data_IF_080404475143
#
_entry.id   IF_080404475143
#
_cell.length_a   1.000
_cell.length_b   1.000
_cell.length_c   1.000
_cell.angle_alpha   90.00
_cell.angle_beta   90.00
_cell.angle_gamma   90.00
#
_symmetry.space_group_name_H-M   'P 1'
#
loop_
_entity.id
_entity.type
_entity.pdbx_description
1 polymer ?
#
# COMPACT_ATOMS: atom_id res chain seq x y z
N UNK A 1 68.34 13.04 14.74
CA UNK A 1 68.33 11.97 15.47
C UNK A 1 66.80 11.92 15.82
N UNK A 2 66.13 10.76 15.32
CA UNK A 2 65.85 9.41 15.72
C UNK A 2 64.85 8.92 17.24
N UNK A 3 63.82 8.37 16.56
CA UNK A 3 63.12 7.24 17.40
C UNK A 3 62.72 7.98 18.68
N UNK A 4 61.50 7.47 19.70
CA UNK A 4 60.46 6.44 18.68
C UNK A 4 59.62 5.78 19.94
N UNK A 5 58.34 5.62 19.54
CA UNK A 5 57.04 4.68 20.25
C UNK A 5 56.94 4.50 21.78
N UNK A 6 55.74 4.80 22.25
CA UNK A 6 55.35 3.68 22.70
C UNK A 6 53.64 4.09 23.29
N UNK A 7 52.95 3.40 23.18
CA UNK A 7 51.15 3.34 22.95
C UNK A 7 50.56 3.38 24.91
N UNK A 8 49.68 3.71 25.45
CA UNK A 8 48.50 3.12 25.92
C UNK A 8 47.29 3.85 26.60
N UNK A 9 46.37 3.76 25.48
CA UNK A 9 44.90 3.03 25.84
C UNK A 9 44.11 4.63 27.34
N UNK A 10 43.25 5.23 27.16
CA UNK A 10 42.08 5.09 26.84
C UNK A 10 40.74 5.85 26.71
N UNK A 11 39.92 5.62 26.28
CA UNK A 11 38.51 5.49 25.85
C UNK A 11 38.07 6.31 24.83
N UNK A 12 38.20 6.38 23.27
CA UNK A 12 37.49 6.62 22.60
C UNK A 12 36.62 5.14 22.13
N UNK A 13 35.15 5.46 22.56
CA UNK A 13 34.45 3.59 22.19
C UNK A 13 33.26 4.00 21.59
N UNK A 14 32.97 5.30 20.84
CA UNK A 14 32.14 5.25 20.24
C UNK A 14 32.61 5.62 18.66
N UNK A 15 32.18 3.74 18.27
CA UNK A 15 32.10 3.67 16.57
C UNK A 15 32.29 2.23 16.86
N UNK A 16 31.63 1.06 15.47
CA UNK A 16 30.80 1.35 14.51
C UNK A 16 29.73 0.63 14.40
N UNK A 17 28.52 1.03 14.07
CA UNK A 17 27.40 0.38 13.63
C UNK A 17 27.62 0.12 12.21
N UNK A 18 27.94 -1.19 12.01
CA UNK A 18 27.76 -1.80 10.81
C UNK A 18 26.66 -1.06 9.78
N UNK A 19 27.71 -0.43 8.60
CA UNK A 19 26.79 0.56 7.87
C UNK A 19 26.13 -0.61 6.40
N UNK A 20 26.00 -1.84 6.70
CA UNK A 20 25.72 -2.51 5.85
C UNK A 20 23.95 -3.24 6.34
N UNK A 21 23.26 -2.71 6.00
CA UNK A 21 21.71 -2.58 6.10
C UNK A 21 21.24 -3.97 4.98
N UNK A 22 21.50 -4.70 4.70
CA UNK A 22 20.98 -5.72 3.56
C UNK A 22 19.52 -6.34 4.18
N UNK A 23 18.19 -6.64 3.12
CA UNK A 23 17.13 -7.34 3.79
C UNK A 23 16.80 -8.52 3.61
N UNK A 24 15.71 -9.05 3.93
CA UNK A 24 15.80 -11.18 3.26
C UNK A 24 15.83 -10.76 1.54
N UNK A 25 14.72 -10.48 1.09
CA UNK A 25 14.57 -10.21 -0.30
C UNK A 25 15.78 -9.94 -1.45
N UNK A 26 16.37 -8.57 -0.59
CA UNK A 26 17.10 -7.79 -1.62
C UNK A 26 18.13 -8.95 -1.69
N UNK A 27 19.07 -9.48 -0.54
CA UNK A 27 20.06 -10.25 -0.54
C UNK A 27 19.48 -11.73 -1.26
N UNK A 28 18.29 -12.11 -1.03
CA UNK A 28 18.40 -13.27 -1.75
C UNK A 28 17.94 -12.79 -3.30
N UNK A 29 17.73 -11.78 -4.02
CA UNK A 29 17.51 -11.29 -5.57
C UNK A 29 18.83 -11.28 -5.77
N UNK A 30 19.67 -10.55 -5.45
CA UNK A 30 21.33 -10.19 -5.05
C UNK A 30 22.25 -11.91 -5.37
N UNK A 31 21.68 -12.64 -4.47
CA UNK A 31 22.35 -13.71 -4.49
C UNK A 31 22.19 -14.87 -5.97
N UNK A 32 20.15 -14.23 -6.09
CA UNK A 32 19.75 -15.05 -7.25
C UNK A 32 20.75 -14.20 -8.55
N UNK A 33 20.75 -13.11 -8.75
CA UNK A 33 21.52 -12.68 -9.91
C UNK A 33 23.13 -12.89 -9.70
N UNK A 34 23.57 -13.58 -9.05
CA UNK A 34 25.06 -14.23 -8.76
C UNK A 34 25.17 -15.48 -9.12
N UNK A 35 24.23 -16.14 -9.54
CA UNK A 35 23.98 -17.60 -10.44
C UNK A 35 23.97 -17.53 -11.84
N UNK A 36 24.52 -18.32 -12.45
CA UNK A 36 24.73 -18.77 -13.85
C UNK A 36 23.14 -19.09 -14.32
N UNK A 37 22.37 -19.78 -13.56
CA UNK A 37 21.24 -20.60 -13.81
C UNK A 37 20.18 -20.42 -12.60
N UNK A 38 18.65 -20.24 -12.54
CA UNK A 38 18.02 -20.20 -11.36
C UNK A 38 17.97 -21.64 -10.87
N UNK A 39 18.36 -21.94 -9.74
CA UNK A 39 18.21 -22.92 -8.90
C UNK A 39 17.54 -23.36 -7.20
N UNK A 40 17.35 -24.48 -7.32
CA UNK A 40 16.55 -24.84 -5.85
C UNK A 40 17.24 -24.00 -4.59
N UNK A 41 18.89 -23.82 -4.85
CA UNK A 41 20.10 -23.06 -3.99
C UNK A 41 19.58 -21.52 -3.51
N UNK A 42 18.49 -21.02 -4.12
CA UNK A 42 17.28 -19.75 -3.68
C UNK A 42 16.99 -19.82 -3.23
N UNK A 43 15.75 -21.05 -3.24
CA UNK A 43 15.27 -21.34 -2.14
C UNK A 43 15.49 -22.20 -0.97
N UNK A 44 16.60 -22.75 -0.84
CA UNK A 44 17.70 -23.25 0.39
C UNK A 44 18.11 -21.66 1.31
N UNK A 45 18.82 -21.31 0.44
CA UNK A 45 19.46 -19.81 0.94
C UNK A 45 18.37 -18.99 1.53
N UNK A 46 17.42 -19.20 0.88
CA UNK A 46 15.81 -18.07 1.76
C UNK A 46 15.85 -18.89 2.87
N UNK A 47 15.89 -20.01 3.29
CA UNK A 47 15.46 -21.10 4.45
C UNK A 47 16.85 -21.25 5.24
N UNK A 48 17.38 -20.87 5.03
CA UNK A 48 18.97 -20.50 5.57
C UNK A 48 18.71 -19.19 6.59
N UNK A 49 18.75 -18.10 5.34
CA UNK A 49 18.31 -16.90 5.80
C UNK A 49 16.93 -16.76 7.25
N UNK A 50 15.90 -17.29 6.87
CA UNK A 50 14.95 -17.04 7.43
C UNK A 50 15.38 -18.16 9.06
N UNK A 51 16.29 -18.87 8.99
CA UNK A 51 16.69 -19.67 10.23
C UNK A 51 17.84 -19.09 10.71
N UNK A 52 18.50 -18.31 10.43
CA UNK A 52 19.12 -17.07 11.04
C UNK A 52 18.85 -16.20 11.47
N UNK A 53 17.93 -15.64 11.01
CA UNK A 53 17.11 -14.79 11.93
C UNK A 53 15.97 -15.18 13.11
N UNK A 54 15.46 -16.26 12.61
CA UNK A 54 14.57 -16.69 14.03
C UNK A 54 15.62 -17.30 15.21
N UNK A 55 17.03 -17.44 15.05
CA UNK A 55 17.59 -17.78 16.06
C UNK A 55 18.56 -16.56 16.67
N UNK A 56 18.34 -15.44 15.66
CA UNK A 56 19.59 -14.20 16.16
C UNK A 56 21.03 -14.54 15.44
N UNK A 57 21.20 -15.43 14.69
CA UNK A 57 22.15 -15.75 14.13
C UNK A 57 23.07 -14.74 13.54
N UNK A 58 24.61 -14.86 13.82
CA UNK A 58 25.48 -14.52 12.40
C UNK A 58 24.94 -15.33 11.13
N UNK A 59 25.28 -14.80 9.90
CA UNK A 59 25.56 -15.75 8.74
C UNK A 59 27.02 -16.04 8.80
N UNK A 60 27.02 -17.46 8.96
CA UNK A 60 28.78 -17.68 9.34
C UNK A 60 28.95 -19.43 9.10
N UNK A 61 29.73 -19.95 9.18
CA UNK A 61 30.25 -21.48 9.29
C UNK A 61 29.61 -22.15 10.53
N UNK A 62 29.52 -21.58 11.74
CA UNK A 62 28.81 -22.26 12.77
C UNK A 62 27.42 -22.60 12.74
N UNK A 63 26.55 -21.20 12.36
CA UNK A 63 25.00 -20.77 11.96
C UNK A 63 24.78 -22.06 10.76
N UNK A 64 25.50 -21.81 9.87
CA UNK A 64 25.20 -22.86 8.54
C UNK A 64 25.29 -24.11 9.05
N UNK A 65 26.49 -24.96 9.66
CA UNK A 65 26.27 -26.25 10.32
C UNK A 65 25.08 -26.56 11.27
N UNK A 66 25.01 -26.09 11.84
CA UNK A 66 24.23 -25.89 12.98
C UNK A 66 22.26 -26.11 12.12
N UNK A 67 22.30 -25.48 10.66
CA UNK A 67 21.02 -25.35 9.63
C UNK A 67 20.88 -26.39 9.00
N UNK A 68 22.30 -27.21 8.63
CA UNK A 68 22.44 -28.84 8.04
C UNK A 68 22.60 -29.58 8.40
N UNK A 69 22.90 -29.79 10.12
CA UNK A 69 22.87 -30.93 10.81
C UNK A 69 21.66 -32.15 10.37
N UNK A 70 20.46 -32.16 10.30
CA UNK A 70 19.93 -33.71 9.67
C UNK A 70 19.23 -32.84 8.03
N UNK A 71 20.18 -32.06 6.89
CA UNK A 71 19.43 -32.32 6.14
C UNK A 71 20.20 -32.66 4.68
N UNK A 72 19.60 -33.24 3.89
CA UNK A 72 19.88 -33.62 2.90
C UNK A 72 20.93 -32.79 2.40
N UNK A 73 22.03 -33.72 1.36
CA UNK A 73 23.40 -33.30 1.39
C UNK A 73 23.33 -31.82 0.20
N UNK A 74 22.43 -31.94 -1.04
CA UNK A 74 22.08 -30.64 -1.49
C UNK A 74 22.01 -29.11 -0.73
N UNK A 75 21.40 -29.59 0.68
CA UNK A 75 21.11 -28.11 1.42
C UNK A 75 22.41 -27.63 1.91
N UNK A 76 23.85 -28.54 2.30
CA UNK A 76 25.62 -28.13 2.43
C UNK A 76 25.29 -27.29 1.33
N UNK A 77 25.43 -27.93 -0.05
CA UNK A 77 26.09 -26.98 -0.92
C UNK A 77 25.50 -25.93 -1.28
N UNK A 78 24.03 -25.62 -1.39
CA UNK A 78 23.91 -24.58 -1.32
C UNK A 78 23.85 -23.61 -0.54
N UNK A 79 23.86 -24.14 0.78
CA UNK A 79 24.23 -22.81 1.75
C UNK A 79 25.87 -22.73 1.44
N UNK A 80 26.52 -23.61 1.51
CA UNK A 80 28.01 -22.92 1.13
C UNK A 80 28.39 -22.20 0.22
N UNK A 81 27.86 -21.82 -1.15
CA UNK A 81 27.94 -20.88 -1.74
C UNK A 81 27.02 -19.69 -1.87
N UNK A 82 25.74 -19.84 -0.83
CA UNK A 82 25.42 -18.75 -0.02
C UNK A 82 26.17 -18.30 0.46
N UNK A 83 26.84 -18.56 1.52
CA UNK A 83 28.37 -18.12 2.56
C UNK A 83 29.21 -17.58 1.25
N UNK A 84 29.61 -18.04 0.75
CA UNK A 84 31.00 -17.28 0.03
C UNK A 84 30.61 -16.31 -0.70
N UNK A 85 29.01 -16.09 -1.26
CA UNK A 85 28.18 -14.91 -1.50
C UNK A 85 28.38 -13.97 -0.51
N UNK A 86 28.10 -14.47 0.55
CA UNK A 86 27.65 -13.07 1.20
C UNK A 86 29.09 -12.72 2.69
N UNK A 87 30.01 -13.61 2.36
CA UNK A 87 31.49 -13.42 2.86
C UNK A 87 31.92 -11.98 1.79
N UNK A 88 31.58 -12.57 0.19
CA UNK A 88 32.05 -11.44 -0.33
C UNK A 88 31.38 -10.18 -0.56
N UNK A 89 30.32 -9.94 -0.11
CA UNK A 89 29.84 -8.24 0.15
C UNK A 89 29.58 -8.23 1.36
N UNK A 90 30.50 -8.76 2.23
CA UNK A 90 30.51 -8.41 3.68
C UNK A 90 28.71 -8.46 4.51
N UNK A 91 27.69 -9.60 4.03
CA UNK A 91 26.93 -9.59 4.84
C UNK A 91 26.88 -10.72 5.72
N UNK A 92 26.90 -9.95 6.71
CA UNK A 92 27.11 -11.00 8.04
C UNK A 92 25.74 -11.39 8.69
N UNK A 93 24.84 -10.55 8.55
CA UNK A 93 23.38 -10.12 8.55
C UNK A 93 22.11 -9.99 8.22
N UNK A 94 21.23 -10.14 8.08
CA UNK A 94 20.43 -9.45 6.95
C UNK A 94 18.49 -9.54 8.34
N UNK A 95 17.85 -8.66 7.38
CA UNK A 95 16.71 -8.16 7.91
C UNK A 95 15.53 -8.29 7.18
N UNK A 96 14.09 -8.60 7.63
CA UNK A 96 12.91 -9.27 6.73
C UNK A 96 12.69 -8.06 6.01
N UNK A 97 12.21 -8.04 4.63
CA UNK A 97 11.78 -7.43 4.05
C UNK A 97 10.37 -6.66 3.89
N UNK A 98 9.75 -7.84 4.39
CA UNK A 98 8.26 -7.74 4.84
C UNK A 98 7.83 -6.54 6.27
N UNK A 99 8.73 -7.31 6.64
CA UNK A 99 8.87 -7.03 8.57
C UNK A 99 9.46 -5.70 8.75
N UNK A 100 9.38 -5.13 8.93
CA UNK A 100 10.01 -3.57 9.00
C UNK A 100 11.17 -3.72 10.21
N UNK A 101 12.39 -4.05 10.81
CA UNK A 101 13.05 -4.03 11.27
C UNK A 101 12.27 -3.44 12.89
N UNK A 102 11.70 -4.66 13.26
CA UNK A 102 11.39 -4.47 14.61
C UNK A 102 11.95 -4.88 15.93
N UNK A 103 12.69 -3.78 16.43
CA UNK A 103 13.54 -3.94 17.43
C UNK A 103 12.40 -3.27 18.77
N UNK A 104 11.24 -4.04 19.09
CA UNK A 104 10.85 -4.10 19.96
C UNK A 104 9.15 -4.10 20.09
N UNK A 105 7.87 -4.46 18.97
CA UNK A 105 6.78 -4.46 19.86
C UNK A 105 6.38 -5.81 18.87
N UNK A 106 6.21 -7.06 19.98
CA UNK A 106 5.54 -8.24 19.74
C UNK A 106 4.06 -8.10 19.62
N UNK A 107 3.28 -6.53 20.33
CA UNK A 107 1.91 -5.98 20.22
C UNK A 107 1.81 -5.47 19.15
N UNK A 108 2.64 -4.68 18.33
CA UNK A 108 2.72 -4.25 16.62
C UNK A 108 2.11 -5.40 16.12
N UNK A 109 2.61 -6.26 15.65
CA UNK A 109 2.72 -8.04 14.90
C UNK A 109 1.50 -8.26 15.37
N UNK A 110 1.01 -8.36 16.24
CA UNK A 110 -0.19 -8.96 17.19
C UNK A 110 -1.31 -8.26 16.72
N UNK A 111 -1.15 -6.63 17.06
CA UNK A 111 -2.36 -5.84 16.73
C UNK A 111 -2.37 -5.77 14.81
N UNK A 112 -1.61 -5.67 14.59
CA UNK A 112 -1.92 -5.65 13.00
C UNK A 112 -1.68 -7.39 12.12
N UNK A 113 -1.89 -8.29 12.93
CA UNK A 113 -2.51 -9.19 12.79
C UNK A 113 -4.20 -10.14 12.90
N UNK A 114 -4.54 -8.99 14.10
CA UNK A 114 -6.03 -8.89 14.57
C UNK A 114 -6.60 -7.81 13.80
N UNK A 115 -6.26 -7.06 13.34
CA UNK A 115 -6.39 -5.89 12.62
C UNK A 115 -7.01 -6.49 11.17
N UNK A 116 -8.86 -5.78 11.18
CA UNK A 116 -9.85 -6.16 9.91
C UNK A 116 -9.54 -4.97 9.13
N UNK A 117 -7.88 -4.60 8.93
CA UNK A 117 -7.39 -3.98 7.84
C UNK A 117 -7.10 -4.65 6.40
N UNK A 118 -7.38 -3.98 5.43
CA UNK A 118 -5.95 -4.10 4.11
C UNK A 118 -5.18 -4.56 4.15
N UNK A 119 -4.59 -5.20 3.69
CA UNK A 119 -2.52 -5.17 3.36
C UNK A 119 -2.14 -4.01 3.17
N UNK A 120 -2.33 -3.16 2.40
CA UNK A 120 -1.87 -1.85 1.93
C UNK A 120 -2.58 -0.90 3.57
N UNK A 121 -3.31 -0.78 3.81
CA UNK A 121 -3.37 -0.61 5.35
C UNK A 121 -2.76 -0.60 6.10
N UNK A 122 -2.42 -1.98 6.79
CA UNK A 122 -1.56 -2.61 7.56
C UNK A 122 -0.01 -2.25 6.93
N UNK A 123 0.47 -2.01 6.05
CA UNK A 123 1.67 -1.48 5.34
C UNK A 123 1.69 -0.36 5.64
N UNK A 124 0.72 1.06 5.62
CA UNK A 124 0.71 1.52 6.07
C UNK A 124 0.84 2.49 8.16
N UNK A 125 -0.42 1.56 8.71
CA UNK A 125 -0.04 1.77 10.39
C UNK A 125 1.63 1.16 10.26
N UNK A 126 1.75 -0.48 10.13
CA UNK A 126 3.10 -0.65 9.93
C UNK A 126 4.11 0.82 10.09
N UNK A 127 4.28 1.28 8.80
CA UNK A 127 5.32 2.37 8.99
C UNK A 127 5.33 3.74 10.30
N UNK A 128 4.13 3.91 10.47
CA UNK A 128 3.39 4.78 11.26
C UNK A 128 3.44 4.23 12.30
N UNK A 129 3.71 3.70 13.35
CA UNK A 129 3.90 2.64 14.80
C UNK A 129 5.27 3.05 14.64
N UNK A 130 5.96 2.48 13.47
CA UNK A 130 7.64 2.08 13.43
C UNK A 130 8.01 3.40 13.94
N UNK A 131 8.01 4.78 12.80
CA UNK A 131 8.28 6.12 13.20
C UNK A 131 8.10 6.74 14.41
N UNK A 132 6.92 5.99 15.36
CA UNK A 132 5.85 6.46 16.82
C UNK A 132 7.01 6.02 17.88
N UNK A 133 7.45 4.39 17.44
CA UNK A 133 8.77 3.94 18.07
C UNK A 133 9.81 4.74 18.18
N UNK A 134 10.18 5.17 17.09
CA UNK A 134 11.55 5.64 17.05
C UNK A 134 11.45 6.79 17.92
N UNK A 135 10.37 7.85 17.62
CA UNK A 135 10.59 8.84 18.25
C UNK A 135 10.25 8.61 19.92
N UNK A 136 9.71 7.96 20.69
CA UNK A 136 9.36 7.40 22.18
C UNK A 136 11.39 6.98 22.13
N UNK A 137 12.03 5.83 21.43
CA UNK A 137 12.70 5.42 21.81
C UNK A 137 14.28 6.62 22.14
N UNK A 138 14.09 6.99 21.07
CA UNK A 138 14.97 8.46 20.77
C UNK A 138 15.26 9.36 22.26
N UNK A 139 13.87 9.61 22.18
CA UNK A 139 13.76 10.49 23.46
C UNK A 139 13.25 9.96 24.72
N UNK A 140 13.39 8.40 24.99
CA UNK A 140 12.77 7.85 26.39
C UNK A 140 11.69 8.19 26.51
N UNK A 141 10.76 8.77 26.23
CA UNK A 141 9.04 9.12 26.33
C UNK A 141 8.13 7.71 26.22
N UNK A 142 7.24 7.67 27.34
CA UNK A 142 6.48 6.77 27.62
C UNK A 142 5.58 7.00 26.57
N UNK A 143 4.35 6.21 26.66
CA UNK A 143 3.11 6.03 25.16
C UNK A 143 2.17 6.55 26.02
N UNK A 144 2.08 7.69 25.96
CA UNK A 144 0.90 9.02 27.15
C UNK A 144 0.00 9.81 25.84
N UNK A 145 -0.84 10.37 26.12
CA UNK A 145 -1.33 11.82 24.98
C UNK A 145 -0.21 12.79 24.70
N UNK A 146 0.87 13.34 25.80
CA UNK A 146 2.35 14.52 25.43
C UNK A 146 2.90 13.86 24.59
N UNK A 147 3.15 12.64 24.80
CA UNK A 147 3.91 12.03 23.36
C UNK A 147 3.24 12.38 22.58
N UNK A 148 2.13 11.45 22.19
CA UNK A 148 1.85 11.80 20.94
C UNK A 148 1.66 12.73 20.10
N UNK A 149 0.93 13.94 21.29
CA UNK A 149 1.26 15.64 20.58
C UNK A 149 2.55 15.89 20.22
N UNK A 150 3.62 15.44 21.26
CA UNK A 150 5.11 15.80 20.68
C UNK A 150 5.37 15.03 19.00
N UNK A 151 4.82 13.63 19.28
CA UNK A 151 4.96 13.25 17.58
C UNK A 151 4.85 13.76 16.60
N UNK A 152 3.50 14.73 16.69
CA UNK A 152 2.22 15.32 15.57
C UNK A 152 2.91 15.97 15.44
N UNK A 153 3.76 17.04 16.62
CA UNK A 153 4.50 18.28 16.32
C UNK A 153 6.04 17.79 15.18
N UNK A 154 6.61 16.98 15.67
CA UNK A 154 7.78 16.71 14.92
C UNK A 154 7.27 15.97 13.73
N UNK A 155 6.24 15.46 13.26
CA UNK A 155 5.37 15.17 11.98
C UNK A 155 5.43 16.37 11.11
N UNK A 156 5.01 17.43 11.98
CA UNK A 156 4.66 19.12 11.15
C UNK A 156 6.36 19.29 10.96
N UNK A 157 6.80 19.57 12.17
CA UNK A 157 8.33 20.00 11.57
C UNK A 157 9.31 19.65 10.28
N UNK A 158 8.74 18.29 10.58
CA UNK A 158 9.44 17.39 9.13
C UNK A 158 8.79 17.52 7.83
N UNK A 159 8.31 18.64 7.69
CA UNK A 159 7.08 18.43 6.54
C UNK A 159 6.10 17.46 5.90
N UNK A 160 5.89 16.58 7.06
CA UNK A 160 4.56 15.45 6.50
C UNK A 160 3.16 16.58 6.63
N UNK A 161 2.76 15.85 5.87
CA UNK A 161 1.15 16.66 5.25
C UNK A 161 0.03 16.43 6.44
N UNK A 162 -1.06 17.18 6.72
CA UNK A 162 -1.88 16.86 7.85
C UNK A 162 -2.51 15.52 7.68
N UNK A 163 -2.94 15.32 6.25
CA UNK A 163 -3.18 14.13 5.75
C UNK A 163 -2.37 12.51 6.17
N UNK A 164 -0.78 12.60 6.30
CA UNK A 164 -0.18 11.54 6.37
C UNK A 164 -0.27 11.48 8.18
N UNK A 165 -0.16 12.68 8.51
CA UNK A 165 0.08 12.94 10.27
C UNK A 165 -1.20 12.38 11.33
N UNK A 166 -2.95 12.72 10.31
CA UNK A 166 -3.66 12.07 10.80
C UNK A 166 -4.04 10.32 10.41
N UNK A 167 -3.37 10.06 9.44
CA UNK A 167 -3.04 8.79 9.38
C UNK A 167 -2.31 8.17 10.54
N UNK A 168 -1.07 8.80 10.54
CA UNK A 168 -0.33 8.26 11.70
C UNK A 168 -1.25 8.28 13.35
N UNK A 169 -1.95 9.22 13.41
CA UNK A 169 -2.39 9.55 14.69
C UNK A 169 -3.76 8.29 14.61
N UNK A 170 -4.39 8.16 13.29
CA UNK A 170 -5.10 6.74 13.47
C UNK A 170 -4.41 5.63 13.31
N UNK A 171 -3.20 5.43 13.16
CA UNK A 171 -2.67 3.67 13.54
C UNK A 171 -2.06 3.91 15.23
N UNK A 172 -1.65 5.04 15.31
CA UNK A 172 -1.52 5.03 17.01
C UNK A 172 -2.66 5.14 17.85
N UNK A 173 -3.71 5.41 17.59
CA UNK A 173 -4.90 5.35 18.50
C UNK A 173 -5.79 3.87 18.65
N UNK A 174 -5.34 3.14 16.63
CA UNK A 174 -5.76 1.79 17.15
C UNK A 174 -4.98 1.44 17.69
N UNK A 175 -3.53 0.97 17.55
CA UNK A 175 -2.72 -0.01 18.37
C UNK A 175 -2.80 0.07 20.13
N UNK A 176 -3.42 1.53 20.36
CA UNK A 176 -2.92 2.12 21.76
C UNK A 176 -4.52 1.28 21.92
N UNK A 177 -5.58 1.63 21.91
CA UNK A 177 -6.77 0.58 22.10
C UNK A 177 -6.41 -0.69 21.92
N UNK A 178 -6.23 -0.96 20.86
CA UNK A 178 -5.74 -2.41 21.12
C UNK A 178 -4.92 -3.46 22.12
N UNK A 179 -4.20 -2.58 22.67
CA UNK A 179 -2.94 -2.70 23.61
C UNK A 179 -4.08 -2.89 25.04
N UNK A 180 -5.05 -2.00 25.77
CA UNK A 180 -5.68 -1.57 26.37
C UNK A 180 -6.50 -2.84 26.40
N UNK A 181 -7.05 -2.91 25.30
CA UNK A 181 -8.43 -4.18 25.15
C UNK A 181 -7.69 -5.31 25.57
N UNK A 182 -6.82 -5.62 24.69
CA UNK A 182 -6.12 -6.99 24.84
C UNK A 182 -4.64 -6.92 26.25
N UNK A 183 -4.70 -6.22 27.05
CA UNK A 183 -3.75 -6.24 28.23
C UNK A 183 -3.58 -7.35 28.45
N UNK A 184 -4.79 -8.17 29.32
CA UNK A 184 -4.41 -9.55 30.17
C UNK A 184 -3.66 -10.38 29.18
N UNK A 185 -3.87 -10.57 27.98
CA UNK A 185 -3.25 -11.56 26.53
C UNK A 185 -1.91 -11.02 26.72
N UNK A 186 -1.61 -9.92 26.09
CA UNK A 186 -0.42 -9.78 25.70
C UNK A 186 0.38 -9.23 27.24
N UNK A 187 -0.04 -9.30 28.43
CA UNK A 187 0.37 -8.83 29.70
C UNK A 187 1.15 -7.71 29.89
N UNK A 188 0.29 -6.70 29.33
CA UNK A 188 0.78 -5.54 29.74
C UNK A 188 1.06 -4.89 31.10
N UNK A 189 1.64 -3.88 31.91
CA UNK A 189 1.60 -3.56 33.09
C UNK A 189 0.63 -2.78 32.84
N UNK A 190 0.03 -2.71 34.16
CA UNK A 190 -1.17 -1.75 34.96
C UNK A 190 -0.99 -0.70 34.61
N UNK A 191 0.67 0.05 34.80
CA UNK A 191 1.09 1.32 35.14
C UNK A 191 1.07 1.65 33.66
N UNK A 192 1.41 1.35 32.71
CA UNK A 192 1.52 1.37 31.36
C UNK A 192 0.11 1.43 30.47
N UNK A 193 -0.65 0.49 31.60
CA UNK A 193 -2.18 0.93 30.55
C UNK A 193 -2.49 2.19 30.81
N UNK A 194 -2.68 2.23 31.79
CA UNK A 194 -3.01 3.99 32.81
C UNK A 194 -3.01 4.94 31.93
N UNK A 195 -1.42 4.99 31.33
CA UNK A 195 -0.90 6.32 30.54
C UNK A 195 -1.54 6.20 29.04
N UNK A 196 -1.93 4.73 28.57
CA UNK A 196 -2.51 5.04 27.00
C UNK A 196 -3.30 5.06 27.21
N UNK A 197 -4.55 5.63 28.03
CA UNK A 197 -6.18 5.93 28.06
C UNK A 197 -6.31 6.82 27.35
N UNK A 198 -5.60 7.96 27.32
CA UNK A 198 -5.85 9.30 26.74
C UNK A 198 -5.64 9.70 25.48
N UNK A 199 -4.67 8.44 24.99
CA UNK A 199 -4.24 8.64 23.51
C UNK A 199 -5.21 8.54 22.35
N UNK A 200 -6.40 7.90 22.89
CA UNK A 200 -8.04 8.13 21.89
C UNK A 200 -8.27 9.36 22.37
N UNK A 201 -7.63 9.98 23.15
CA UNK A 201 -8.37 11.68 22.75
C UNK A 201 -8.09 12.94 22.29
N UNK A 202 -6.89 11.91 21.56
CA UNK A 202 -5.82 13.36 20.71
C UNK A 202 -6.48 13.83 19.35
N UNK A 203 -7.06 14.61 19.16
CA UNK A 203 -7.75 15.19 17.83
C UNK A 203 -7.08 15.19 17.21
N UNK A 204 -7.77 14.89 15.67
CA UNK A 204 -7.24 14.81 14.29
C UNK A 204 -6.89 16.10 14.31
N UNK A 205 -5.78 16.50 13.66
CA UNK A 205 -5.18 17.68 12.70
C UNK A 205 -6.55 18.17 12.14
N UNK A 206 -7.15 19.21 12.43
CA UNK A 206 -8.12 20.42 11.15
C UNK A 206 -7.12 20.38 10.06
N UNK A 207 -8.26 20.27 9.09
CA UNK A 207 -7.59 19.99 7.35
C UNK A 207 -8.27 21.64 7.20
N UNK A 208 -7.75 22.52 7.95
CA UNK A 208 -8.07 23.96 7.38
C UNK A 208 -7.19 24.81 5.97
N UNK A 209 -8.07 24.95 4.97
CA UNK A 209 -7.46 26.10 3.86
C UNK A 209 -6.78 25.32 2.85
N UNK A 210 -5.88 24.32 3.24
CA UNK A 210 -5.42 23.92 2.43
C UNK A 210 -5.79 22.34 1.63
N UNK A 211 -7.17 22.36 2.19
CA UNK A 211 -8.06 21.32 1.15
C UNK A 211 -8.16 21.71 -0.21
N UNK A 212 -7.81 23.07 -0.75
CA UNK A 212 -7.84 23.14 -2.23
C UNK A 212 -6.29 22.41 -2.82
N UNK A 213 -5.20 22.25 -2.04
CA UNK A 213 -4.03 21.91 -2.36
C UNK A 213 -3.36 20.17 -2.36
N UNK A 214 -4.77 19.72 -1.87
CA UNK A 214 -4.43 18.28 -1.52
C UNK A 214 -6.08 17.95 -2.01
N UNK A 215 -6.87 18.63 -2.60
CA UNK A 215 -8.52 18.09 -3.57
C UNK A 215 -7.70 17.73 -4.78
N UNK A 216 -7.89 16.66 -5.34
CA UNK A 216 -7.65 16.37 -6.76
C UNK A 216 -8.34 17.25 -7.68
N UNK A 217 -7.70 17.46 -8.56
CA UNK A 217 -8.55 18.14 -9.22
C UNK A 217 -9.08 17.52 -10.38
N UNK A 218 -9.85 17.80 -11.12
CA UNK A 218 -10.90 17.41 -12.15
C UNK A 218 -10.47 17.65 -13.39
N UNK A 219 -10.51 16.97 -14.45
CA UNK A 219 -10.75 17.24 -15.54
C UNK A 219 -12.03 17.89 -16.20
N UNK A 220 -11.48 18.78 -17.05
CA UNK A 220 -13.09 19.42 -18.06
C UNK A 220 -13.40 18.75 -19.14
N UNK A 221 -14.85 18.29 -19.87
CA UNK A 221 -15.30 17.89 -20.39
C UNK A 221 -14.35 17.57 -21.38
N UNK A 222 -14.01 18.78 -21.89
CA UNK A 222 -12.90 19.26 -23.55
C UNK A 222 -11.76 18.35 -23.10
N UNK A 223 -11.00 18.70 -21.58
CA UNK A 223 -9.84 17.59 -21.36
C UNK A 223 -9.76 16.54 -21.38
N UNK A 224 -11.09 15.52 -20.65
CA UNK A 224 -11.23 14.13 -20.94
C UNK A 224 -11.44 13.92 -22.08
N UNK A 225 -12.29 14.55 -23.13
CA UNK A 225 -12.10 14.27 -24.36
C UNK A 225 -10.55 13.98 -25.09
N UNK A 226 -9.91 14.79 -25.24
CA UNK A 226 -8.59 15.58 -25.54
C UNK A 226 -7.77 14.47 -25.25
N UNK A 227 -7.62 13.84 -23.50
CA UNK A 227 -6.78 12.68 -23.07
C UNK A 227 -7.51 11.23 -23.96
N UNK A 228 -8.55 10.95 -23.73
CA UNK A 228 -8.82 10.11 -24.45
C UNK A 228 -8.86 9.95 -26.04
N UNK A 229 -8.52 10.91 -26.91
CA UNK A 229 -7.96 10.84 -28.05
C UNK A 229 -6.49 11.10 -28.56
N UNK A 230 -5.76 11.30 -27.79
CA UNK A 230 -4.51 11.28 -27.30
C UNK A 230 -4.02 10.09 -27.68
N UNK A 231 -5.19 8.95 -26.66
CA UNK A 231 -3.97 7.52 -26.57
C UNK A 231 -4.39 6.57 -27.75
N UNK A 232 -3.32 5.99 -28.22
CA UNK A 232 -3.40 5.03 -29.38
C UNK A 232 -3.83 4.01 -29.47
N UNK A 233 -2.95 3.45 -28.23
CA UNK A 233 -2.80 2.34 -27.73
C UNK A 233 -4.77 1.42 -27.39
N UNK A 234 -4.98 0.75 -27.61
CA UNK A 234 -6.55 0.20 -27.26
C UNK A 234 -6.47 0.08 -25.79
N UNK A 235 -5.70 -1.10 -25.59
CA UNK A 235 -5.72 -1.26 -24.21
C UNK A 235 -5.02 -0.15 -23.52
N UNK A 236 -4.96 0.91 -23.03
CA UNK A 236 -4.32 2.29 -22.17
C UNK A 236 -5.67 2.76 -22.35
N UNK A 237 -6.30 3.11 -24.04
CA UNK A 237 -7.76 3.53 -23.89
C UNK A 237 -8.60 2.97 -23.05
N UNK A 238 -8.85 2.00 -23.09
CA UNK A 238 -9.83 1.09 -22.01
C UNK A 238 -9.83 1.75 -20.95
N UNK A 239 -8.59 1.06 -20.21
CA UNK A 239 -8.20 1.70 -19.05
C UNK A 239 -8.63 3.02 -17.96
N UNK A 240 -8.03 3.86 -19.38
CA UNK A 240 -8.03 5.57 -18.96
C UNK A 240 -9.91 5.35 -19.16
N UNK A 241 -10.69 4.90 -20.17
CA UNK A 241 -12.37 5.00 -20.34
C UNK A 241 -12.87 4.70 -19.47
N UNK A 242 -12.65 3.56 -18.90
CA UNK A 242 -12.61 2.92 -17.75
C UNK A 242 -12.87 3.51 -16.36
N UNK A 243 -11.87 4.67 -16.50
CA UNK A 243 -11.64 5.28 -15.11
C UNK A 243 -12.70 6.90 -15.31
N UNK A 244 -12.37 7.32 -16.59
CA UNK A 244 -12.67 8.86 -17.00
C UNK A 244 -14.24 9.17 -17.52
N UNK A 245 -14.83 7.87 -17.94
CA UNK A 245 -16.31 7.85 -18.13
C UNK A 245 -16.61 6.74 -17.31
N UNK A 246 -16.32 5.76 -16.94
CA UNK A 246 -17.14 5.26 -16.11
C UNK A 246 -16.55 4.95 -14.26
N UNK A 247 -16.10 6.02 -14.05
CA UNK A 247 -15.47 6.71 -12.66
C UNK A 247 -14.94 5.23 -11.87
N UNK A 248 -14.61 4.47 -12.58
CA UNK A 248 -13.90 3.16 -11.63
C UNK A 248 -12.47 3.74 -10.74
N UNK A 249 -12.66 2.96 -9.84
CA UNK A 249 -11.32 2.87 -9.05
C UNK A 249 -10.13 2.41 -9.59
N UNK A 250 -9.00 3.05 -9.36
CA UNK A 250 -7.84 1.74 -10.18
C UNK A 250 -7.97 0.26 -10.16
N UNK A 251 -8.44 -0.19 -8.32
CA UNK A 251 -8.82 -1.80 -7.65
C UNK A 251 -9.72 -1.95 -8.23
N UNK A 252 -10.54 -1.74 -8.98
CA UNK A 252 -12.01 -2.16 -9.56
C UNK A 252 -11.54 -2.14 -11.14
N UNK A 253 -10.64 -2.05 -11.92
CA UNK A 253 -9.93 -1.96 -13.26
C UNK A 253 -9.45 -2.92 -12.94
N UNK A 254 -8.10 -3.18 -12.35
CA UNK A 254 -7.68 -4.21 -11.56
C UNK A 254 -8.16 -5.48 -12.06
N UNK A 255 -9.78 -5.35 -11.32
CA UNK A 255 -10.61 -7.20 -10.92
C UNK A 255 -11.48 -7.29 -11.69
N UNK A 256 -11.41 -6.50 -13.04
CA UNK A 256 -12.76 -6.82 -13.91
C UNK A 256 -12.27 -7.96 -14.83
N UNK A 257 -12.95 -8.59 -15.43
CA UNK A 257 -13.21 -9.50 -16.27
C UNK A 257 -14.10 -9.33 -17.71
N UNK A 258 -14.01 -10.07 -18.58
CA UNK A 258 -15.01 -9.95 -19.64
C UNK A 258 -16.10 -10.33 -19.23
N UNK A 259 -16.38 -11.17 -18.52
CA UNK A 259 -17.65 -12.12 -18.20
C UNK A 259 -18.69 -10.72 -17.58
N UNK A 260 -17.99 -9.86 -16.89
CA UNK A 260 -18.79 -8.74 -15.97
C UNK A 260 -19.45 -7.70 -17.07
N UNK A 261 -19.30 -7.78 -17.91
CA UNK A 261 -20.05 -7.10 -19.03
C UNK A 261 -21.55 -8.08 -18.84
N UNK A 262 -22.40 -7.41 -18.94
CA UNK A 262 -23.57 -7.63 -19.21
C UNK A 262 -24.83 -7.13 -19.73
N UNK A 263 -25.72 -7.90 -19.95
CA UNK A 263 -27.00 -7.18 -20.88
C UNK A 263 -28.18 -8.03 -20.14
N UNK A 264 -28.83 -6.72 -19.91
CA UNK A 264 -30.14 -7.01 -19.49
C UNK A 264 -31.10 -5.73 -20.32
N UNK A 265 -32.26 -6.48 -20.66
CA UNK A 265 -33.63 -5.67 -21.50
C UNK A 265 -33.15 -4.41 -22.62
N UNK A 266 -32.47 -4.73 -23.26
CA UNK A 266 -31.38 -4.91 -24.37
C UNK A 266 -30.26 -3.56 -23.78
N UNK A 267 -29.76 -3.20 -22.67
CA UNK A 267 -28.92 -2.39 -21.53
C UNK A 267 -27.77 -2.81 -21.55
N UNK A 268 -26.47 -2.31 -21.57
CA UNK A 268 -25.67 -2.96 -20.99
C UNK A 268 -24.82 -2.13 -20.02
N UNK A 269 -24.44 -3.21 -19.00
CA UNK A 269 -24.41 -2.97 -17.73
C UNK A 269 -22.53 -3.76 -17.52
N UNK A 270 -21.74 -3.32 -16.46
CA UNK A 270 -20.76 -3.63 -16.04
C UNK A 270 -20.92 -4.16 -14.39
N UNK A 271 -20.28 -5.53 -13.72
CA UNK A 271 -20.72 -6.18 -12.42
C UNK A 271 -19.11 -5.65 -11.88
N UNK A 272 -19.55 -4.53 -10.83
CA UNK A 272 -18.04 -3.96 -10.26
C UNK A 272 -17.98 -4.47 -8.63
N UNK A 273 -17.05 -4.98 -8.30
CA UNK A 273 -16.97 -5.21 -6.80
C UNK A 273 -16.60 -3.44 -5.99
N UNK A 274 -17.73 -3.90 -5.05
CA UNK A 274 -17.51 -2.97 -4.23
C UNK A 274 -16.91 -3.02 -3.27
N UNK A 275 -16.24 -1.44 -2.20
CA UNK A 275 -15.38 -1.84 -1.22
C UNK A 275 -15.93 -2.57 -0.28
N UNK A 276 -15.61 -3.48 -0.01
CA UNK A 276 -16.24 -4.84 1.27
C UNK A 276 -17.16 -4.87 1.16
N UNK A 277 -18.06 -5.03 0.32
CA UNK A 277 -19.32 -6.17 -0.15
C UNK A 277 -18.79 -6.95 -0.90
N UNK A 278 -19.35 -8.59 -0.77
CA UNK A 278 -19.25 -9.79 -0.97
C UNK A 278 -19.98 -9.87 -2.02
N UNK A 279 -20.48 -9.23 -3.25
CA UNK A 279 -20.95 -9.20 -4.29
C UNK A 279 -20.97 -7.79 -5.22
N UNK A 280 -20.69 -8.29 -6.61
CA UNK A 280 -20.55 -7.64 -7.65
C UNK A 280 -21.99 -6.51 -7.65
N UNK A 281 -22.15 -5.04 -7.80
CA UNK A 281 -23.04 -4.40 -8.14
C UNK A 281 -22.81 -3.76 -9.33
N UNK A 282 -24.12 -4.05 -10.11
CA UNK A 282 -24.34 -3.57 -11.72
C UNK A 282 -24.77 -2.09 -11.87
N UNK A 283 -23.87 -1.32 -12.72
CA UNK A 283 -23.46 -0.11 -13.34
C UNK A 283 -24.23 -0.32 -14.48
N UNK A 284 -24.80 0.81 -14.94
CA UNK A 284 -25.21 0.87 -16.58
C UNK A 284 -23.69 1.43 -17.07
N UNK A 285 -23.40 0.31 -18.26
CA UNK A 285 -21.97 0.63 -19.25
C UNK A 285 -22.64 2.00 -20.12
N UNK A 286 -21.77 2.73 -19.66
CA UNK A 286 -21.96 4.06 -20.79
C UNK A 286 -21.74 3.41 -22.01
N UNK A 287 -22.50 3.91 -23.02
CA UNK A 287 -22.12 4.11 -25.09
C UNK A 287 -20.54 3.95 -25.28
N UNK A 288 -19.97 5.10 -24.74
CA UNK A 288 -18.46 5.63 -24.75
C UNK A 288 -17.61 4.69 -24.29
N UNK A 289 -17.52 4.09 -22.93
CA UNK A 289 -17.16 2.87 -22.35
C UNK A 289 -17.23 1.93 -23.23
N UNK A 290 -18.32 1.21 -23.69
CA UNK A 290 -18.67 0.55 -24.33
C UNK A 290 -18.14 0.16 -25.60
N UNK A 291 -18.09 1.15 -26.11
CA UNK A 291 -17.50 1.42 -27.77
C UNK A 291 -16.07 0.57 -27.43
N UNK A 292 -15.16 1.98 -26.58
CA UNK A 292 -13.65 1.65 -26.27
C UNK A 292 -13.70 0.25 -25.90
N UNK A 293 -14.45 -0.71 -25.32
CA UNK A 293 -14.40 -2.14 -24.66
C UNK A 293 -13.95 -3.06 -25.68
N UNK A 294 -14.86 -2.56 -27.18
CA UNK A 294 -14.99 -2.78 -27.83
C UNK A 294 -13.86 -2.92 -28.66
N UNK A 295 -13.41 -1.79 -29.20
CA UNK A 295 -11.99 -1.42 -29.94
C UNK A 295 -11.07 -2.22 -29.30
N UNK A 296 -10.83 -2.23 -27.70
CA UNK A 296 -10.09 -3.00 -27.08
C UNK A 296 -10.51 -4.43 -27.27
N UNK A 297 -11.27 -4.81 -27.03
CA UNK A 297 -11.79 -6.86 -27.49
C UNK A 297 -11.28 -6.79 -28.36
N UNK A 298 -11.60 -6.08 -30.00
CA UNK A 298 -11.01 -7.07 -31.47
C UNK A 298 -9.26 -6.74 -31.36
N UNK A 299 -8.93 -6.33 -30.43
CA UNK A 299 -7.30 -5.73 -30.16
C UNK A 299 -6.75 -7.27 -30.24
N UNK A 300 -7.51 -7.77 -29.17
CA UNK A 300 -6.86 -8.96 -28.61
C UNK A 300 -7.35 -10.59 -29.22
N UNK A 301 -6.38 -11.40 -29.01
CA UNK A 301 -6.71 -12.50 -30.08
C UNK A 301 -7.81 -13.89 -28.90
N UNK A 302 -7.59 -13.38 -27.89
CA UNK A 302 -8.72 -14.33 -27.29
C UNK A 302 -8.91 -13.42 -25.56
N UNK A 303 -10.05 -12.77 -26.12
CA UNK A 303 -10.85 -12.29 -24.39
C UNK A 303 -11.73 -13.17 -23.73
N UNK A 304 -10.82 -13.90 -22.81
CA UNK A 304 -11.15 -14.81 -22.06
C UNK A 304 -10.23 -14.73 -20.85
N UNK A 305 -11.36 -14.50 -19.42
CA UNK A 305 -11.30 -14.31 -18.17
C UNK A 305 -10.44 -12.80 -18.23
N UNK A 306 -9.57 -11.99 -16.88
CA UNK A 306 -9.25 -11.12 -16.78
C UNK A 306 -9.70 -9.63 -18.03
N UNK A 307 -10.39 -8.84 -17.53
CA UNK A 307 -9.74 -7.76 -18.71
C UNK A 307 -8.38 -7.29 -19.40
N UNK A 308 -7.72 -7.19 -18.07
CA UNK A 308 -6.48 -6.98 -18.18
C UNK A 308 -5.17 -7.77 -17.67
N UNK A 309 -4.27 -7.58 -18.05
CA UNK A 309 -3.08 -8.47 -17.40
C UNK A 309 -2.02 -8.17 -16.55
N UNK A 310 -2.59 -7.25 -15.56
CA UNK A 310 -2.16 -6.94 -14.60
C UNK A 310 -2.73 -6.92 -13.31
N UNK A 311 -1.82 -7.32 -11.82
CA UNK A 311 -2.33 -7.36 -10.72
C UNK A 311 -2.40 -6.66 -10.14
N UNK A 312 -1.38 -5.25 -10.12
CA UNK A 312 -1.46 -4.53 -9.31
C UNK A 312 -1.78 -2.82 -9.88
N UNK A 313 -2.25 -2.07 -9.28
CA UNK A 313 -2.79 -0.57 -9.48
C UNK A 313 -1.81 -0.03 -9.34
N UNK A 314 -0.37 -0.13 -9.31
CA UNK A 314 0.72 0.77 -9.64
C UNK A 314 0.87 0.91 -11.20
N UNK A 315 0.58 -0.27 -11.90
CA UNK A 315 0.49 -0.49 -13.64
C UNK A 315 -0.48 0.81 -14.35
N UNK A 316 -1.74 0.52 -13.53
CA UNK A 316 -2.46 1.67 -13.99
C UNK A 316 -2.08 3.46 -13.42
N UNK A 317 -1.37 2.97 -12.81
CA UNK A 317 -1.44 4.88 -12.17
C UNK A 317 0.32 5.33 -13.85
N UNK A 318 0.90 4.36 -13.52
CA UNK A 318 1.98 4.49 -14.31
C UNK A 318 1.18 5.00 -15.87
N UNK A 319 0.70 3.75 -16.38
CA UNK A 319 -0.27 4.05 -17.73
C UNK A 319 -1.08 5.48 -18.00
N UNK A 320 -1.65 5.87 -16.88
CA UNK A 320 -2.55 7.68 -16.48
C UNK A 320 -1.52 8.38 -16.63
N UNK A 321 -0.38 8.23 -15.72
CA UNK A 321 0.63 9.15 -15.82
C UNK A 321 1.48 10.01 -16.93
N UNK A 322 1.36 8.59 -17.91
CA UNK A 322 2.11 8.68 -18.98
C UNK A 322 1.10 9.38 -19.81
N UNK A 323 0.01 9.27 -20.16
CA UNK A 323 -1.09 9.67 -21.26
C UNK A 323 -1.24 10.77 -20.59
N UNK A 324 -1.56 11.10 -19.25
CA UNK A 324 -1.90 12.66 -19.38
C UNK A 324 -0.46 13.72 -19.25
N UNK A 325 0.58 13.50 -19.37
CA UNK A 325 1.53 14.01 -19.55
C UNK A 325 1.57 14.21 -21.03
N UNK A 326 1.46 13.01 -22.03
CA UNK A 326 1.81 12.84 -23.52
C UNK A 326 0.40 14.33 -24.22
N UNK A 327 -1.21 14.10 -23.28
CA UNK A 327 -1.83 15.10 -23.54
C UNK A 327 -1.38 16.35 -23.01
N UNK A 328 -0.40 16.89 -22.36
CA UNK A 328 -0.41 17.97 -21.68
C UNK A 328 -0.77 18.28 -20.69
N UNK A 329 -1.87 17.70 -19.71
CA UNK A 329 -2.64 17.65 -18.60
C UNK A 329 -2.14 17.33 -17.41
N UNK A 330 -0.71 17.11 -17.36
CA UNK A 330 -0.41 16.53 -16.12
C UNK A 330 -0.16 17.44 -15.05
N UNK A 331 -0.64 17.76 -14.03
CA UNK A 331 -0.38 18.64 -12.91
C UNK A 331 -0.34 18.22 -11.64
N UNK A 332 0.15 18.53 -10.90
CA UNK A 332 0.91 18.45 -9.09
C UNK A 332 -0.97 17.65 -8.94
N UNK A 333 -2.01 18.17 -8.96
CA UNK A 333 -3.06 17.38 -8.35
C UNK A 333 -3.77 16.63 -9.48
N UNK A 334 -3.27 16.17 -10.74
CA UNK A 334 -4.24 15.35 -11.56
C UNK A 334 -3.43 14.26 -11.97
N UNK A 335 -3.99 13.47 -11.32
CA UNK A 335 -4.00 11.71 -11.54
C UNK A 335 -4.67 10.91 -11.71
N UNK A 336 -4.31 9.20 -11.49
CA UNK A 336 -5.50 8.52 -12.13
C UNK A 336 -6.59 8.61 -11.02
N UNK A 337 -6.97 8.55 -9.87
CA UNK A 337 -8.27 9.02 -9.21
C UNK A 337 -8.77 10.42 -9.55
N UNK A 338 -8.24 11.62 -9.98
CA UNK A 338 -8.52 12.41 -10.62
C UNK A 338 -9.85 11.93 -11.62
N UNK A 339 -9.42 11.12 -12.60
CA UNK A 339 -10.13 11.29 -13.74
C UNK A 339 -11.62 10.40 -12.93
N UNK A 340 -11.50 9.98 -11.70
CA UNK A 340 -13.00 9.70 -11.38
C UNK A 340 -13.66 10.64 -10.38
N UNK A 341 -12.82 12.03 -10.11
CA UNK A 341 -13.67 12.94 -10.00
C UNK A 341 -13.78 13.64 -10.83
N UNK A 342 -13.29 13.81 -12.04
CA UNK A 342 -13.48 14.35 -13.13
C UNK A 342 -15.71 13.85 -13.41
N UNK A 343 -15.43 12.33 -13.47
CA UNK A 343 -16.42 11.60 -13.87
C UNK A 343 -17.71 12.26 -12.75
N UNK A 344 -17.44 12.34 -11.22
CA UNK A 344 -18.10 13.04 -10.25
C UNK A 344 -18.77 14.27 -10.37
N UNK A 345 -17.73 15.42 -10.96
CA UNK A 345 -18.12 16.80 -11.21
C UNK A 345 -19.06 17.03 -12.06
N UNK A 346 -18.35 16.74 -13.38
CA UNK A 346 -19.36 16.35 -14.46
C UNK A 346 -20.69 15.82 -14.77
N UNK A 347 -21.10 14.87 -13.83
CA UNK A 347 -22.30 14.40 -13.28
C UNK A 347 -23.41 15.72 -12.47
N UNK A 348 -22.14 16.32 -12.19
CA UNK A 348 -22.67 17.24 -10.95
C UNK A 348 -22.98 17.84 -11.72
N UNK A 349 -22.71 18.99 -12.87
CA UNK A 349 -22.20 20.24 -13.63
C UNK A 349 -23.71 19.71 -14.30
N UNK A 350 -23.96 18.87 -14.85
CA UNK A 350 -25.05 18.21 -15.78
C UNK A 350 -26.51 18.26 -14.87
N UNK A 351 -26.26 18.32 -13.77
CA UNK A 351 -27.62 18.92 -12.99
C UNK A 351 -27.93 16.76 -12.20
N UNK A 352 -27.10 16.23 -12.12
CA UNK A 352 -27.71 14.85 -11.86
C UNK A 352 -27.47 15.09 -10.30
N UNK A 353 -28.73 14.21 -9.50
CA UNK A 353 -28.91 14.63 -8.17
C UNK A 353 -27.80 13.23 -7.41
N UNK A 354 -27.13 13.91 -5.99
CA UNK A 354 -25.74 13.84 -5.45
C UNK A 354 -26.17 12.03 -5.38
N UNK A 355 -27.47 11.72 -5.03
CA UNK A 355 -27.30 10.52 -4.39
C UNK A 355 -27.15 9.52 -5.74
N UNK A 356 -27.54 9.71 -6.89
CA UNK A 356 -26.83 8.90 -8.02
C UNK A 356 -26.12 8.96 -8.22
N UNK A 357 -24.93 10.56 -8.09
CA UNK A 357 -23.49 10.26 -8.45
C UNK A 357 -22.91 9.34 -7.73
N UNK A 358 -23.06 8.95 -6.33
CA UNK A 358 -22.43 8.21 -5.43
C UNK A 358 -22.90 6.87 -5.58
N UNK A 359 -23.91 6.78 -5.70
CA UNK A 359 -24.12 5.17 -6.32
C UNK A 359 -23.54 4.93 -7.79
N UNK A 360 -23.54 5.60 -8.39
CA UNK A 360 -23.02 5.56 -9.92
C UNK A 360 -21.60 5.31 -9.66
N UNK A 361 -20.99 6.17 -8.92
CA UNK A 361 -19.50 5.94 -8.10
C UNK A 361 -19.20 4.67 -7.38
N UNK A 362 -20.40 4.38 -6.43
CA UNK A 362 -20.03 3.18 -5.75
C UNK A 362 -19.16 3.76 -4.54
N UNK A 363 -19.69 4.73 -3.77
CA UNK A 363 -19.00 5.61 -2.51
C UNK A 363 -19.82 4.46 -1.26
N UNK A 364 -19.06 3.87 -0.33
CA UNK A 364 -19.22 3.24 0.69
C UNK A 364 -19.41 4.27 1.92
N UNK A 365 -19.18 5.65 1.55
CA UNK A 365 -19.41 6.48 2.95
C UNK A 365 -19.94 7.92 2.20
N UNK A 366 -20.97 8.03 2.09
CA UNK A 366 -21.46 9.06 2.77
C UNK A 366 -21.66 9.48 4.70
N UNK A 367 -21.62 10.28 5.07
CA UNK A 367 -21.70 10.54 6.37
C UNK A 367 -23.40 10.71 6.46
N UNK A 368 -23.76 9.06 6.26
CA UNK A 368 -25.48 8.64 6.27
C UNK A 368 -26.44 9.01 5.44
N UNK A 369 -26.42 8.09 4.37
CA UNK A 369 -27.61 8.23 3.37
C UNK A 369 -27.65 6.63 2.91
N UNK A 370 -28.48 5.82 3.00
CA UNK A 370 -30.01 5.78 3.83
C UNK A 370 -30.44 4.64 4.48
N UNK A 371 -31.09 4.33 4.95
CA UNK A 371 -32.26 3.54 5.04
C UNK A 371 -33.54 3.39 4.48
N UNK A 372 -34.00 3.92 3.19
CA UNK A 372 -35.12 4.07 2.44
C UNK A 372 -34.96 3.90 0.94
N UNK A 373 -35.88 3.44 0.48
CA UNK A 373 -36.66 3.37 -1.15
C UNK A 373 -35.74 2.91 -1.79
N UNK A 374 -34.76 1.70 -1.53
CA UNK A 374 -34.00 0.71 -2.61
C UNK A 374 -34.78 0.54 -3.85
N UNK A 375 -36.11 -0.24 -3.91
CA UNK A 375 -36.45 -0.43 -5.40
C UNK A 375 -36.91 0.31 -6.28
N UNK A 376 -37.30 1.40 -5.83
CA UNK A 376 -37.96 2.29 -7.42
C UNK A 376 -36.43 3.56 -7.51
N UNK A 377 -35.75 3.55 -6.40
CA UNK A 377 -34.52 4.39 -6.87
C UNK A 377 -33.87 3.71 -7.68
N UNK A 378 -33.63 2.28 -7.58
CA UNK A 378 -32.90 0.86 -8.38
C UNK A 378 -33.56 0.88 -9.29
N UNK A 379 -34.83 1.37 -10.09
CA UNK A 379 -35.43 1.55 -11.52
C UNK A 379 -34.69 2.74 -11.92
N UNK A 380 -34.81 3.72 -11.57
CA UNK A 380 -34.86 4.52 -11.94
C UNK A 380 -33.12 4.95 -12.29
N UNK A 381 -32.28 4.59 -11.11
CA UNK A 381 -31.41 4.20 -11.19
C UNK A 381 -30.26 3.55 -12.88
N UNK A 382 -30.75 2.66 -13.00
CA UNK A 382 -31.12 2.05 -14.22
C UNK A 382 -31.06 2.63 -15.36
N UNK A 383 -32.18 3.39 -15.28
CA UNK A 383 -33.13 4.12 -16.32
C UNK A 383 -32.49 5.35 -16.69
N UNK A 384 -30.95 6.30 -16.15
CA UNK A 384 -30.76 7.44 -16.35
C UNK A 384 -29.78 7.14 -17.34
N UNK A 385 -29.55 7.98 -18.66
CA UNK A 385 -28.66 8.32 -19.35
C UNK A 385 -27.74 9.46 -18.79
N UNK A 386 -26.07 8.78 -18.66
CA UNK A 386 -25.25 9.97 -17.77
C UNK A 386 -24.26 10.25 -18.62
#
# INVERSE_FOLDING_TARGET
MKNSNSNIGSNQSLQKVSKNNFGLNQTIKYFEHSLEKPHNYVRIAKQYLVFTMEFNFSIDKMSLNMFVEKKAAVYKTACNKFLRFAQKNEIHRVYDDFTPNYKGNKYVLTFLANAQLSENSKETYSRALQEFYSFMDSKALPPNRTTVLAFVQQCKNNGLSPYTTNTYIAAIKGFVQFCILKRDEIKIEPDLVEQMRDVSTVKSLKLGGTTKKYAKDSLTEIERTHLLKTITNPKDKAIIGLMAYQGLRTIEVVRLSWKDIKVREGKNYLAVWGKGREEKELIPLLSETYKILIDYQMSITRPEGSMFDFKETSSIRKITNKWLTEAGLKRENVSAHSLRHTVAQLMLDKGIPKPMVQRFLRHKSESMTSTYTAKQEDREFLNYEF
#
